data_IF_550326654565
#
_entry.id   IF_550326654565
#
_cell.length_a   1.000
_cell.length_b   1.000
_cell.length_c   1.000
_cell.angle_alpha   90.00
_cell.angle_beta   90.00
_cell.angle_gamma   90.00
#
_symmetry.space_group_name_H-M   'P 1'
#
loop_
_entity.id
_entity.type
_entity.pdbx_description
1 polymer ?
#
# COMPACT_ATOMS: atom_id res chain seq x y z
N UNK A 1 21.13 -17.21 16.47
CA UNK A 1 22.28 -15.71 16.31
C UNK A 1 21.91 -15.00 17.90
N UNK A 2 22.95 -14.83 18.42
CA UNK A 2 22.91 -14.14 19.64
C UNK A 2 22.15 -12.72 19.32
N UNK A 3 21.43 -13.15 20.55
CA UNK A 3 20.46 -11.26 20.40
C UNK A 3 21.33 -10.25 21.17
N UNK A 4 21.46 -9.30 20.41
CA UNK A 4 21.98 -8.16 20.89
C UNK A 4 20.91 -7.02 22.02
N UNK A 5 21.60 -6.66 22.96
CA UNK A 5 20.67 -5.71 23.97
C UNK A 5 21.38 -4.24 23.79
N UNK A 6 20.19 -3.30 23.74
CA UNK A 6 20.60 -1.67 24.11
C UNK A 6 19.67 -1.41 24.60
N UNK A 7 19.60 -0.49 25.90
CA UNK A 7 19.42 -0.05 26.56
C UNK A 7 18.98 2.15 27.30
N UNK A 8 18.33 2.11 27.38
CA UNK A 8 18.29 3.65 28.23
C UNK A 8 18.34 4.70 26.48
N UNK A 9 19.15 5.72 27.21
CA UNK A 9 19.21 7.08 26.08
C UNK A 9 19.70 6.50 25.06
N UNK A 10 20.96 5.33 24.57
CA UNK A 10 21.27 4.91 23.21
C UNK A 10 20.36 3.98 22.63
N UNK A 11 19.56 3.23 23.39
CA UNK A 11 18.50 2.75 22.45
C UNK A 11 17.49 3.60 21.89
N UNK A 12 17.27 4.79 22.31
CA UNK A 12 16.31 5.96 22.16
C UNK A 12 16.73 6.55 21.13
N UNK A 13 18.03 6.82 21.42
CA UNK A 13 18.96 7.84 20.12
C UNK A 13 19.05 6.83 18.80
N UNK A 14 19.38 5.78 18.63
CA UNK A 14 19.33 5.07 17.63
C UNK A 14 17.72 4.77 17.07
N UNK A 15 16.91 4.64 17.74
CA UNK A 15 15.79 4.07 17.07
C UNK A 15 15.22 5.65 16.63
N UNK A 16 15.50 6.93 17.35
CA UNK A 16 15.05 7.81 16.59
C UNK A 16 15.75 8.39 14.94
N UNK A 17 17.19 8.11 15.50
CA UNK A 17 18.03 8.03 13.98
C UNK A 17 17.48 7.54 13.03
N UNK A 18 17.02 6.40 13.39
CA UNK A 18 16.55 5.07 12.04
C UNK A 18 15.23 5.85 11.51
N UNK A 19 14.39 6.35 12.61
CA UNK A 19 12.96 6.56 12.38
C UNK A 19 13.29 8.38 11.47
N UNK A 20 14.39 9.02 11.82
CA UNK A 20 14.49 10.00 10.91
C UNK A 20 14.93 10.07 9.48
N UNK A 21 15.97 9.00 9.57
CA UNK A 21 16.66 8.63 8.02
C UNK A 21 15.57 8.55 7.66
N UNK A 22 14.27 7.38 7.41
CA UNK A 22 13.40 6.56 6.84
C UNK A 22 12.32 8.15 6.63
N UNK A 23 11.73 8.78 7.20
CA UNK A 23 11.09 9.58 7.32
C UNK A 23 11.54 10.77 6.51
N UNK A 24 12.68 11.16 6.70
CA UNK A 24 13.52 12.68 6.26
C UNK A 24 13.81 12.21 4.21
N UNK A 25 13.78 10.35 4.22
CA UNK A 25 14.05 10.03 2.66
C UNK A 25 12.24 10.15 2.11
N UNK A 26 11.57 9.71 3.20
CA UNK A 26 10.24 9.53 2.28
C UNK A 26 9.11 11.67 2.56
N UNK A 27 9.72 11.90 2.86
CA UNK A 27 9.19 13.66 3.24
C UNK A 27 9.51 14.55 2.09
N UNK A 28 10.15 14.06 1.46
CA UNK A 28 10.92 15.21 0.19
C UNK A 28 10.11 14.99 -0.81
N UNK A 29 9.02 14.16 -0.79
CA UNK A 29 7.88 13.60 -2.00
C UNK A 29 6.49 14.74 -1.57
N UNK A 30 6.65 15.09 -0.57
CA UNK A 30 5.35 15.75 0.18
C UNK A 30 5.02 17.26 -0.70
N UNK A 31 3.70 17.45 -1.35
CA UNK A 31 2.95 17.98 -1.50
C UNK A 31 3.69 18.91 -2.97
N UNK A 32 3.28 19.91 -3.09
CA UNK A 32 3.35 20.50 -4.56
C UNK A 32 4.47 20.74 -4.77
N UNK A 33 5.72 20.39 -4.05
CA UNK A 33 7.15 20.66 -4.18
C UNK A 33 7.79 19.25 -3.72
N UNK A 34 7.20 18.37 -4.37
CA UNK A 34 7.60 17.36 -3.80
C UNK A 34 8.32 16.73 -5.20
N UNK A 35 9.39 16.00 -4.53
CA UNK A 35 10.42 15.39 -5.39
C UNK A 35 10.61 13.95 -5.37
N UNK A 36 11.12 13.72 -6.82
CA UNK A 36 10.77 11.87 -6.91
C UNK A 36 12.23 10.92 -6.40
N UNK A 37 12.10 10.13 -5.52
CA UNK A 37 13.34 9.41 -5.06
C UNK A 37 13.49 8.35 -5.93
N UNK A 38 15.24 8.42 -5.80
CA UNK A 38 15.49 7.24 -6.86
C UNK A 38 16.01 6.20 -6.19
N UNK A 39 15.80 4.77 -6.15
CA UNK A 39 15.97 3.43 -5.44
C UNK A 39 16.69 2.38 -6.38
N UNK A 40 18.26 2.69 -5.56
CA UNK A 40 19.01 1.46 -6.40
C UNK A 40 18.43 0.34 -5.86
N UNK A 41 18.37 -0.26 -7.38
CA UNK A 41 18.40 -2.21 -7.11
C UNK A 41 19.37 -3.25 -7.25
N UNK A 42 19.92 -4.47 -6.49
CA UNK A 42 20.57 -4.93 -6.75
C UNK A 42 20.71 -5.82 -8.36
N UNK A 43 19.63 -5.87 -9.07
CA UNK A 43 19.39 -6.30 -9.99
C UNK A 43 18.28 -5.56 -11.24
N UNK A 44 18.91 -4.41 -12.17
CA UNK A 44 17.74 -4.22 -13.07
C UNK A 44 18.04 -2.84 -13.02
N UNK A 45 16.98 -2.12 -13.61
CA UNK A 45 16.94 -0.27 -13.46
C UNK A 45 16.75 0.12 -12.20
N UNK A 46 17.54 1.63 -11.59
CA UNK A 46 16.90 2.31 -10.52
C UNK A 46 15.49 2.24 -10.83
N UNK A 47 14.80 2.23 -9.63
CA UNK A 47 13.47 2.57 -9.56
C UNK A 47 13.13 3.95 -9.21
N UNK A 48 12.35 5.02 -9.92
CA UNK A 48 11.93 6.67 -9.82
C UNK A 48 10.61 6.65 -9.50
N UNK A 49 10.50 7.02 -8.29
CA UNK A 49 9.11 6.86 -7.58
C UNK A 49 8.78 8.04 -6.65
N UNK A 50 8.08 8.77 -6.07
CA UNK A 50 7.68 9.76 -5.19
C UNK A 50 6.36 8.90 -4.06
N UNK A 51 5.91 7.28 -4.63
CA UNK A 51 4.88 6.95 -3.47
C UNK A 51 5.98 6.76 -2.50
N UNK A 52 5.42 7.01 -1.34
CA UNK A 52 5.63 7.01 0.15
C UNK A 52 5.94 5.36 0.57
N UNK A 53 5.19 5.00 0.39
CA UNK A 53 5.16 3.02 1.16
C UNK A 53 6.24 1.99 0.17
N UNK A 54 6.53 2.78 -0.97
CA UNK A 54 7.28 1.85 -1.85
C UNK A 54 8.71 2.26 -1.28
N UNK A 55 8.68 3.92 -1.58
CA UNK A 55 10.17 4.06 -0.68
C UNK A 55 10.44 3.86 0.73
N UNK A 56 9.64 3.64 1.73
CA UNK A 56 9.52 2.94 2.88
C UNK A 56 10.33 1.26 2.82
N UNK A 57 9.63 1.08 2.12
CA UNK A 57 9.96 -0.67 1.89
C UNK A 57 11.08 -0.98 1.56
N UNK A 58 11.68 -0.12 0.53
CA UNK A 58 12.88 -0.22 0.26
C UNK A 58 14.06 0.25 0.87
N UNK A 59 13.73 0.95 2.55
CA UNK A 59 14.92 1.76 2.87
C UNK A 59 15.30 0.55 4.16
N UNK A 60 16.99 0.29 4.15
CA UNK A 60 17.39 -1.10 4.51
C UNK A 60 18.83 0.34 5.49
N UNK A 61 18.34 0.16 6.86
CA UNK A 61 19.65 0.49 7.34
C UNK A 61 21.02 -0.07 8.04
N UNK A 62 21.84 0.20 7.68
CA UNK A 62 23.11 -0.67 8.19
C UNK A 62 23.57 -1.02 9.50
N UNK A 63 23.30 -0.37 10.57
CA UNK A 63 23.07 -0.34 12.27
C UNK A 63 21.88 -0.94 12.05
N UNK A 64 21.86 -1.72 13.00
CA UNK A 64 20.19 -3.13 13.24
C UNK A 64 19.61 -2.04 14.15
N UNK A 65 20.09 -1.44 14.92
CA UNK A 65 19.12 -0.54 16.02
C UNK A 65 18.28 0.29 15.47
N UNK A 66 19.06 1.27 14.28
CA UNK A 66 18.51 2.35 14.12
C UNK A 66 17.75 1.60 12.45
N UNK A 67 18.31 0.60 12.04
CA UNK A 67 16.66 -0.21 11.13
C UNK A 67 15.25 -0.68 11.94
N UNK A 68 15.61 -1.18 13.33
CA UNK A 68 14.09 -1.34 14.38
C UNK A 68 13.37 -0.07 13.85
N UNK A 69 13.93 1.04 14.29
CA UNK A 69 13.10 2.44 14.06
C UNK A 69 12.62 2.79 12.76
N UNK A 70 13.16 2.53 11.74
CA UNK A 70 12.73 2.65 10.49
C UNK A 70 12.08 1.58 9.97
N UNK A 71 12.35 0.41 10.49
CA UNK A 71 10.82 -0.33 10.77
C UNK A 71 9.23 -0.30 11.08
N UNK A 72 9.60 0.63 12.09
CA UNK A 72 8.58 1.15 12.70
C UNK A 72 7.87 1.60 12.06
N UNK A 73 8.26 3.02 11.39
CA UNK A 73 7.87 3.96 10.35
C UNK A 73 7.28 3.23 9.48
N UNK A 74 7.88 2.51 8.54
CA UNK A 74 7.76 1.29 7.27
C UNK A 74 6.06 0.78 7.70
N UNK A 75 6.21 0.05 8.41
CA UNK A 75 4.81 -0.03 9.37
C UNK A 75 3.83 0.84 9.31
N UNK A 76 3.91 2.26 9.92
CA UNK A 76 3.01 2.98 9.44
C UNK A 76 2.45 3.75 8.02
N UNK A 77 3.82 3.41 7.47
CA UNK A 77 3.33 3.72 5.61
C UNK A 77 2.83 2.47 5.20
N UNK A 78 3.05 1.45 5.66
CA UNK A 78 2.12 -0.32 5.23
C UNK A 78 0.65 0.08 5.38
N UNK A 79 0.48 0.16 6.99
CA UNK A 79 -0.79 -0.42 7.73
C UNK A 79 -1.47 0.95 7.12
N UNK A 80 -0.77 2.46 6.40
CA UNK A 80 -2.01 3.33 6.22
C UNK A 80 -2.28 2.82 4.45
N UNK A 81 -1.52 2.38 3.71
CA UNK A 81 -1.16 1.81 2.35
C UNK A 81 -2.74 1.01 2.17
N UNK A 82 -2.60 -0.34 2.96
CA UNK A 82 -3.58 -1.68 3.10
C UNK A 82 -4.78 -0.81 3.92
N UNK A 83 -5.10 0.59 4.10
CA UNK A 83 -6.42 0.84 5.25
C UNK A 83 -7.39 1.94 3.97
N UNK A 84 -6.20 2.88 3.33
CA UNK A 84 -6.16 3.79 2.51
C UNK A 84 -6.19 3.92 0.93
N UNK A 85 -4.80 3.61 0.78
CA UNK A 85 -4.09 3.35 -0.66
C UNK A 85 -3.50 4.89 -0.96
N UNK A 86 -3.69 5.82 0.23
CA UNK A 86 -3.25 6.82 -0.32
C UNK A 86 -2.47 7.48 1.38
N UNK A 87 -1.94 8.50 1.49
CA UNK A 87 -1.33 9.50 2.33
C UNK A 87 -0.13 8.80 3.23
N UNK A 88 0.54 7.99 2.77
CA UNK A 88 1.69 7.50 2.92
C UNK A 88 2.64 8.14 3.47
N UNK A 89 3.06 8.99 2.80
CA UNK A 89 3.76 9.79 3.16
C UNK A 89 3.71 11.10 4.66
N UNK A 90 2.18 11.49 4.30
CA UNK A 90 1.96 11.96 5.50
C UNK A 90 1.63 11.56 6.70
N UNK A 91 1.64 9.82 6.95
CA UNK A 91 1.37 9.19 7.95
C UNK A 91 3.17 9.04 8.51
N UNK A 92 3.61 8.83 6.95
CA UNK A 92 5.43 8.98 7.74
C UNK A 92 5.90 10.03 8.57
N UNK A 93 5.39 11.46 8.12
CA UNK A 93 5.83 12.45 8.65
C UNK A 93 5.29 12.91 9.68
N UNK A 94 3.68 12.50 9.99
CA UNK A 94 3.36 12.47 11.56
C UNK A 94 3.63 11.86 12.40
N UNK A 95 4.00 10.63 12.30
CA UNK A 95 4.49 9.52 12.76
C UNK A 95 6.22 10.16 13.43
N UNK A 96 7.49 10.51 12.46
CA UNK A 96 8.29 11.25 12.87
C UNK A 96 7.96 12.59 13.93
N UNK A 97 7.35 13.32 13.41
CA UNK A 97 6.66 14.60 14.54
C UNK A 97 6.18 14.01 15.90
N UNK A 98 5.28 12.73 15.70
CA UNK A 98 4.88 12.66 17.18
C UNK A 98 6.11 11.56 18.22
N UNK A 99 6.81 11.15 17.44
CA UNK A 99 7.99 10.55 18.10
C UNK A 99 8.87 11.77 18.41
N UNK A 100 9.18 12.25 17.76
CA UNK A 100 10.66 13.50 17.80
C UNK A 100 9.65 14.55 19.27
N UNK A 101 8.31 15.00 18.98
CA UNK A 101 7.91 15.70 20.15
C UNK A 101 7.75 15.08 21.66
N UNK A 102 7.32 13.93 21.46
CA UNK A 102 7.27 12.95 22.76
C UNK A 102 8.14 12.69 22.73
N UNK A 103 9.59 12.42 22.63
CA UNK A 103 10.87 12.09 22.99
C UNK A 103 11.28 13.13 23.85
N UNK A 104 11.35 14.75 23.31
CA UNK A 104 11.86 15.47 24.19
C UNK A 104 11.04 16.11 25.40
N UNK A 105 9.48 15.67 25.85
CA UNK A 105 9.44 15.03 27.07
C UNK A 105 9.70 13.93 27.84
N UNK A 106 9.20 12.88 27.38
CA UNK A 106 10.55 11.78 27.83
C UNK A 106 11.62 12.13 28.51
N UNK A 107 12.60 12.77 27.47
CA UNK A 107 14.11 13.11 28.12
C UNK A 107 13.87 14.12 29.04
N UNK A 108 13.08 14.83 29.46
CA UNK A 108 12.39 15.67 30.24
C UNK A 108 11.82 15.38 31.89
N UNK A 109 11.70 13.58 31.36
CA UNK A 109 11.50 13.18 32.64
C UNK A 109 9.77 13.18 32.90
N UNK A 110 8.93 13.43 31.64
CA UNK A 110 7.76 13.18 32.07
C UNK A 110 7.31 11.51 31.45
N UNK A 111 6.31 11.12 31.83
CA UNK A 111 5.61 9.86 32.15
C UNK A 111 5.54 9.18 30.81
N UNK A 112 6.49 8.42 30.29
CA UNK A 112 5.54 7.83 28.31
C UNK A 112 4.11 7.13 28.67
N UNK A 113 3.95 6.43 29.27
CA UNK A 113 2.57 6.43 29.41
C UNK A 113 1.77 7.52 29.55
N UNK A 114 1.65 8.46 30.30
CA UNK A 114 0.86 9.22 30.15
C UNK A 114 0.76 10.63 28.71
N UNK A 115 1.86 10.29 28.52
CA UNK A 115 2.13 10.58 26.96
C UNK A 115 0.90 10.41 26.01
N UNK A 116 1.65 8.78 26.10
CA UNK A 116 0.38 8.00 25.22
C UNK A 116 -1.37 7.97 25.49
N UNK A 117 -1.32 7.96 26.86
CA UNK A 117 -2.41 8.25 26.91
C UNK A 117 -3.34 9.87 26.15
N UNK A 118 -2.39 10.90 26.38
CA UNK A 118 -2.67 12.10 25.96
C UNK A 118 -2.83 12.45 24.40
N UNK A 119 -2.08 11.42 23.35
CA UNK A 119 -1.60 11.54 22.02
C UNK A 119 -2.88 10.75 22.01
N UNK A 120 -3.39 9.18 22.40
CA UNK A 120 -4.72 8.53 21.92
C UNK A 120 -5.81 9.69 22.64
N UNK A 121 -5.79 10.66 23.19
CA UNK A 121 -7.24 11.56 23.08
C UNK A 121 -7.00 12.66 22.20
N UNK A 122 -5.64 12.94 21.85
CA UNK A 122 -5.80 13.98 20.73
C UNK A 122 -6.03 13.41 19.83
N UNK A 123 -5.35 12.32 19.11
CA UNK A 123 -5.75 11.69 18.03
C UNK A 123 -7.12 11.36 18.13
N UNK A 124 -7.81 11.12 18.50
CA UNK A 124 -9.33 10.98 18.23
C UNK A 124 -10.55 11.90 18.12
N UNK A 125 -9.86 13.41 19.12
CA UNK A 125 -10.02 14.62 18.79
C UNK A 125 -9.70 15.06 17.15
N UNK A 126 -8.81 14.91 17.12
CA UNK A 126 -8.06 15.15 15.83
C UNK A 126 -9.08 14.65 14.34
N UNK A 127 -9.49 12.96 15.01
CA UNK A 127 -9.92 12.19 13.64
C UNK A 127 -11.83 12.51 13.87
N UNK A 128 -12.28 13.15 14.67
CA UNK A 128 -13.52 13.64 14.66
C UNK A 128 -13.65 14.82 14.45
N UNK A 129 -12.91 15.74 14.05
CA UNK A 129 -12.23 16.75 13.50
C UNK A 129 -12.05 16.61 11.94
N UNK A 130 -11.42 15.70 11.57
CA UNK A 130 -11.22 15.70 10.00
C UNK A 130 -12.75 14.92 9.59
N UNK A 131 -13.07 14.04 9.69
CA UNK A 131 -14.44 13.68 9.85
C UNK A 131 -15.53 14.67 10.15
N UNK A 132 -15.62 15.51 10.52
CA UNK A 132 -16.60 16.87 10.27
C UNK A 132 -16.39 17.72 9.18
N UNK A 133 -15.04 17.62 8.95
CA UNK A 133 -14.76 18.60 7.59
C UNK A 133 -14.81 17.90 6.54
N UNK A 134 -14.85 16.33 5.95
CA UNK A 134 -14.56 15.33 5.44
C UNK A 134 -16.10 15.73 4.45
N UNK A 135 -15.83 15.67 3.22
CA UNK A 135 -16.86 16.09 1.82
C UNK A 135 -17.37 14.48 1.19
N UNK A 136 -18.54 14.28 1.28
CA UNK A 136 -18.58 13.27 0.07
C UNK A 136 -18.14 13.44 -1.21
N UNK A 137 -17.68 12.69 -1.58
CA UNK A 137 -17.39 11.82 -3.27
C UNK A 137 -18.67 11.93 -3.67
N UNK A 138 -18.95 12.86 -4.98
CA UNK A 138 -20.47 12.88 -5.34
C UNK A 138 -19.84 12.98 -6.58
N UNK A 139 -20.32 11.90 -7.64
CA UNK A 139 -20.20 11.44 -9.30
C UNK A 139 -18.46 11.66 -9.79
N UNK A 140 -18.70 11.42 -10.90
CA UNK A 140 -17.65 11.19 -11.77
C UNK A 140 -16.68 12.96 -11.88
N UNK A 141 -16.80 13.48 -11.33
CA UNK A 141 -15.92 15.10 -11.38
C UNK A 141 -15.15 15.03 -10.16
N UNK A 142 -15.80 14.49 -8.60
CA UNK A 142 -15.24 14.24 -7.81
C UNK A 142 -14.34 13.45 -7.65
N UNK A 143 -14.34 11.93 -8.48
CA UNK A 143 -13.64 10.62 -8.71
C UNK A 143 -12.59 11.12 -9.20
N UNK A 144 -12.81 11.60 -10.53
CA UNK A 144 -11.28 11.94 -11.31
C UNK A 144 -10.68 13.26 -10.56
N UNK A 145 -10.83 14.04 -9.22
CA UNK A 145 -10.34 15.18 -8.68
C UNK A 145 -9.32 13.20 -7.42
N UNK A 146 -10.33 13.17 -7.41
CA UNK A 146 -9.33 12.19 -6.12
C UNK A 146 -8.32 11.18 -6.63
N UNK A 147 -8.61 11.04 -8.50
CA UNK A 147 -8.19 10.23 -9.09
C UNK A 147 -6.87 10.85 -9.43
N UNK A 148 -6.75 12.13 -10.04
CA UNK A 148 -6.00 13.04 -10.07
C UNK A 148 -4.77 13.25 -9.12
N UNK A 149 -5.28 13.81 -8.25
CA UNK A 149 -4.66 14.24 -7.20
C UNK A 149 -3.44 12.92 -6.35
N UNK A 150 -4.13 11.44 -6.69
CA UNK A 150 -3.38 10.48 -6.14
C UNK A 150 -2.63 10.24 -7.20
N UNK A 151 -2.73 10.04 -8.84
CA UNK A 151 -1.93 9.75 -9.84
C UNK A 151 -1.36 10.91 -9.71
N UNK A 152 -1.63 11.66 -9.78
CA UNK A 152 -0.55 13.51 -10.10
C UNK A 152 -1.01 13.23 -11.50
N UNK A 153 -1.50 12.93 -12.11
CA UNK A 153 -2.00 12.94 -13.61
C UNK A 153 -3.61 12.99 -13.63
N UNK A 154 -3.81 13.84 -14.36
CA UNK A 154 -5.21 14.42 -14.81
C UNK A 154 -5.76 13.25 -16.11
N UNK A 155 -5.08 12.81 -16.82
CA UNK A 155 -5.49 11.45 -17.68
C UNK A 155 -5.70 10.47 -16.92
N UNK A 156 -5.14 9.94 -16.17
CA UNK A 156 -5.15 8.81 -15.10
C UNK A 156 -6.70 9.17 -14.44
N UNK A 157 -6.28 10.23 -13.94
CA UNK A 157 -7.86 10.64 -12.89
C UNK A 157 -9.43 10.76 -13.29
N UNK A 158 -9.14 11.02 -14.73
CA UNK A 158 -10.05 11.08 -15.90
C UNK A 158 -10.54 9.66 -16.08
N UNK A 159 -9.45 8.68 -16.66
CA UNK A 159 -9.67 7.21 -16.70
C UNK A 159 -10.26 6.33 -15.93
N UNK A 160 -10.23 6.61 -14.37
CA UNK A 160 -10.55 5.95 -13.27
C UNK A 160 -11.87 6.70 -13.24
N UNK A 161 -11.87 7.73 -13.36
CA UNK A 161 -13.42 7.87 -13.31
C UNK A 161 -14.70 7.25 -14.30
N UNK A 162 -14.45 7.27 -15.85
CA UNK A 162 -14.75 6.29 -16.58
C UNK A 162 -15.13 5.08 -16.44
N UNK A 163 -13.92 4.48 -15.70
CA UNK A 163 -14.08 3.16 -15.41
C UNK A 163 -15.40 2.87 -14.17
N UNK A 164 -14.79 3.80 -13.48
CA UNK A 164 -15.60 3.81 -12.16
C UNK A 164 -17.54 4.02 -12.15
N UNK A 165 -17.95 4.66 -13.60
CA UNK A 165 -18.76 5.09 -14.18
C UNK A 165 -19.36 3.35 -15.16
N UNK A 166 -18.39 3.03 -15.39
CA UNK A 166 -18.88 1.63 -16.15
C UNK A 166 -18.73 0.44 -15.41
N UNK A 167 -18.26 0.19 -14.38
CA UNK A 167 -18.35 -0.61 -13.20
C UNK A 167 -19.19 -0.63 -11.88
N UNK A 168 -20.20 0.55 -11.77
CA UNK A 168 -20.81 0.70 -10.80
C UNK A 168 -19.85 0.79 -9.22
N UNK A 169 -20.71 0.95 -8.32
CA UNK A 169 -19.51 0.77 -7.03
C UNK A 169 -19.43 -0.07 -6.62
N UNK A 170 -19.86 -0.45 -6.91
CA UNK A 170 -19.72 -2.49 -6.48
C UNK A 170 -18.50 -3.28 -7.41
N UNK A 171 -18.00 -2.46 -8.58
CA UNK A 171 -16.98 -2.87 -9.39
C UNK A 171 -15.76 -2.81 -8.89
N UNK A 172 -14.69 -4.06 -9.06
CA UNK A 172 -13.34 -3.56 -8.79
C UNK A 172 -12.64 -3.25 -9.95
N UNK A 173 -11.45 -2.12 -9.73
CA UNK A 173 -10.56 -1.53 -10.98
C UNK A 173 -9.21 -2.04 -9.81
N UNK A 174 -8.59 -2.43 -11.48
CA UNK A 174 -7.22 -3.08 -11.48
C UNK A 174 -6.23 -2.42 -12.25
N UNK A 175 -4.95 -1.85 -11.68
CA UNK A 175 -3.79 -0.77 -12.41
C UNK A 175 -2.72 -2.00 -12.89
N UNK A 176 -2.77 -2.56 -14.29
CA UNK A 176 -1.45 -2.85 -14.61
C UNK A 176 -0.58 -2.18 -15.38
N UNK A 177 0.65 -2.53 -15.14
CA UNK A 177 1.68 -1.93 -15.94
C UNK A 177 1.55 -2.67 -17.40
N UNK A 178 1.95 -2.07 -18.31
CA UNK A 178 2.05 -2.50 -19.74
C UNK A 178 3.39 -2.53 -20.19
N UNK A 179 3.96 -3.42 -20.34
CA UNK A 179 5.83 -3.07 -21.15
C UNK A 179 5.73 -3.09 -22.64
N UNK A 180 4.64 -2.75 -23.63
CA UNK A 180 4.54 -2.30 -24.49
C UNK A 180 4.40 -1.25 -24.82
N UNK A 181 4.93 -0.18 -26.27
CA UNK A 181 4.56 1.02 -26.28
C UNK A 181 3.31 1.38 -26.67
N UNK A 182 2.01 0.99 -26.37
CA UNK A 182 0.59 1.28 -26.50
C UNK A 182 0.47 2.57 -25.27
N UNK A 183 -0.85 3.18 -25.78
CA UNK A 183 -1.40 4.02 -25.15
C UNK A 183 -1.79 3.50 -23.81
N UNK A 184 -1.92 4.40 -23.31
CA UNK A 184 -3.08 3.68 -21.63
C UNK A 184 -4.17 3.71 -22.49
N UNK A 185 -5.12 2.51 -21.79
CA UNK A 185 -6.21 2.18 -22.02
C UNK A 185 -7.16 1.91 -20.74
N UNK A 186 -8.69 1.50 -20.80
CA UNK A 186 -9.32 0.76 -20.20
C UNK A 186 -9.99 -0.33 -20.77
N UNK A 187 -9.91 -1.85 -20.15
CA UNK A 187 -10.39 -2.65 -20.65
C UNK A 187 -11.75 -2.95 -19.21
N UNK A 188 -12.78 -3.35 -19.98
CA UNK A 188 -14.04 -3.59 -18.93
C UNK A 188 -14.44 -5.31 -19.08
N UNK A 189 -14.23 -6.31 -17.82
CA UNK A 189 -14.47 -7.28 -18.18
C UNK A 189 -15.70 -7.64 -17.08
N UNK A 190 -17.03 -8.48 -17.83
CA UNK A 190 -17.78 -8.19 -16.74
C UNK A 190 -17.71 -9.90 -16.16
N UNK A 191 -17.86 -10.17 -14.78
CA UNK A 191 -18.05 -10.92 -14.41
C UNK A 191 -17.00 -10.93 -12.71
N UNK A 192 -16.58 -11.90 -12.08
CA UNK A 192 -15.17 -11.26 -10.74
C UNK A 192 -14.17 -12.27 -11.34
N UNK A 193 -13.39 -11.32 -10.83
CA UNK A 193 -11.68 -11.13 -11.10
C UNK A 193 -11.02 -11.58 -9.42
N UNK A 194 -10.08 -12.70 -9.68
CA UNK A 194 -9.04 -13.38 -9.08
C UNK A 194 -8.15 -13.10 -8.76
N UNK A 195 -7.02 -12.81 -8.21
CA UNK A 195 -6.21 -12.79 -8.15
C UNK A 195 -5.00 -13.92 -8.22
N UNK A 196 -5.29 -14.74 -8.53
CA UNK A 196 -4.98 -16.11 -8.55
C UNK A 196 -5.02 -17.45 -10.14
N UNK A 197 -4.24 -17.13 -10.81
CA UNK A 197 -4.65 -17.93 -12.32
C UNK A 197 -4.34 -19.09 -11.87
N UNK A 198 -4.22 -19.94 -13.04
CA UNK A 198 -3.39 -21.09 -13.76
C UNK A 198 -2.60 -22.13 -12.33
N UNK A 199 -2.41 -22.83 -12.02
CA UNK A 199 -1.21 -23.45 -11.41
C UNK A 199 -0.07 -23.74 -11.88
N UNK A 200 -0.05 -23.97 -13.11
CA UNK A 200 0.93 -24.80 -13.88
C UNK A 200 0.89 -24.00 -15.31
N UNK A 201 1.63 -24.15 -15.99
CA UNK A 201 1.62 -23.64 -17.77
C UNK A 201 1.58 -24.67 -18.34
N UNK A 202 1.39 -26.10 -17.84
CA UNK A 202 0.49 -27.04 -18.57
C UNK A 202 -0.69 -27.20 -18.36
N UNK A 203 -1.92 -25.88 -17.68
CA UNK A 203 -2.73 -25.48 -17.68
C UNK A 203 -3.28 -24.27 -19.23
N UNK A 204 -2.58 -24.09 -19.49
CA UNK A 204 -2.30 -23.18 -20.25
C UNK A 204 -3.01 -23.42 -21.96
N UNK A 205 -4.13 -23.10 -22.25
CA UNK A 205 -5.04 -23.48 -23.63
C UNK A 205 -4.50 -22.54 -24.88
N UNK A 206 -4.17 -21.19 -24.70
CA UNK A 206 -3.63 -20.32 -25.72
C UNK A 206 -2.08 -20.41 -25.15
N UNK A 207 -1.38 -20.42 -25.83
CA UNK A 207 0.16 -20.92 -25.51
C UNK A 207 0.65 -19.45 -26.32
N UNK A 208 0.17 -19.13 -27.03
CA UNK A 208 0.76 -17.33 -27.53
C UNK A 208 0.19 -16.36 -26.85
N UNK A 209 -0.43 -16.16 -26.09
CA UNK A 209 -1.20 -15.27 -25.02
C UNK A 209 -0.75 -15.54 -23.72
N UNK A 210 -0.57 -17.13 -23.41
CA UNK A 210 -0.23 -17.59 -22.18
C UNK A 210 -1.16 -17.19 -21.13
N UNK A 211 -2.57 -17.83 -21.59
CA UNK A 211 -4.14 -17.83 -21.29
C UNK A 211 -4.69 -19.02 -21.03
N UNK A 212 -5.66 -19.32 -19.63
CA UNK A 212 -6.05 -20.43 -20.25
C UNK A 212 -7.65 -19.90 -20.04
N UNK A 213 -8.51 -20.50 -20.97
CA UNK A 213 -9.31 -19.92 -21.55
C UNK A 213 -10.91 -20.70 -21.69
N UNK A 214 -11.99 -20.75 -21.03
CA UNK A 214 -13.04 -21.80 -21.20
C UNK A 214 -13.97 -20.77 -20.94
N UNK A 215 -14.59 -21.10 -22.67
CA UNK A 215 -16.06 -20.81 -23.14
C UNK A 215 -17.12 -21.80 -22.68
N UNK A 216 -18.40 -21.34 -22.06
CA UNK A 216 -19.38 -22.41 -21.69
C UNK A 216 -19.42 -23.28 -20.95
N UNK A 217 -18.40 -23.61 -19.77
CA UNK A 217 -17.82 -23.97 -19.07
C UNK A 217 -18.80 -24.01 -17.55
N UNK A 218 -18.95 -25.43 -17.24
CA UNK A 218 -19.91 -25.60 -16.16
C UNK A 218 -18.66 -25.72 -14.89
N UNK A 219 -19.55 -25.00 -13.83
CA UNK A 219 -18.61 -24.57 -12.67
C UNK A 219 -19.43 -25.24 -11.33
N UNK A 220 -18.44 -26.39 -10.76
CA UNK A 220 -18.75 -26.45 -9.67
C UNK A 220 -17.74 -25.89 -8.40
N UNK A 221 -19.52 -25.23 -7.40
CA UNK A 221 -18.91 -24.53 -6.45
C UNK A 221 -18.82 -25.25 -5.15
N UNK A 222 -18.17 -25.30 -4.64
CA UNK A 222 -18.09 -26.75 -2.92
C UNK A 222 -16.72 -25.75 -1.96
N UNK A 223 -17.38 -26.31 -0.56
CA UNK A 223 -17.19 -25.95 0.58
C UNK A 223 -15.82 -26.86 0.75
N UNK A 224 -15.74 -28.28 0.28
CA UNK A 224 -14.64 -29.61 0.68
C UNK A 224 -13.55 -29.53 -0.09
N UNK A 225 -12.30 -29.70 0.66
CA UNK A 225 -11.39 -29.90 -0.25
C UNK A 225 -11.41 -31.00 -1.15
N UNK A 226 -11.16 -30.79 -2.51
CA UNK A 226 -11.36 -32.39 -3.34
C UNK A 226 -9.74 -32.34 -3.51
N UNK A 227 -9.32 -33.77 -3.30
CA UNK A 227 -7.77 -34.18 -3.09
C UNK A 227 -7.41 -35.33 -3.93
N UNK A 228 -8.66 -35.78 -4.06
CA UNK A 228 -8.57 -37.13 -5.15
C UNK A 228 -9.69 -37.28 -6.19
N UNK A 229 -9.15 -37.54 -7.62
CA UNK A 229 -10.13 -37.41 -8.45
C UNK A 229 -11.17 -38.54 -8.34
N UNK A 230 -11.40 -39.58 -8.12
CA UNK A 230 -12.34 -40.19 -7.80
C UNK A 230 -13.54 -39.64 -7.02
N UNK A 231 -13.26 -38.38 -6.20
CA UNK A 231 -14.07 -38.07 -5.43
C UNK A 231 -15.04 -36.70 -6.55
N UNK A 232 -14.85 -36.74 -7.76
CA UNK A 232 -15.41 -35.93 -8.53
C UNK A 232 -16.14 -37.10 -9.77
N UNK A 233 -15.43 -38.02 -9.77
CA UNK A 233 -15.84 -38.92 -11.27
C UNK A 233 -17.48 -39.23 -11.17
N UNK A 234 -18.06 -39.54 -9.96
CA UNK A 234 -19.60 -39.44 -10.15
C UNK A 234 -20.33 -37.97 -10.76
N UNK A 235 -19.84 -37.15 -10.19
CA UNK A 235 -20.51 -35.81 -10.99
C UNK A 235 -19.99 -35.79 -12.53
N UNK A 236 -19.02 -35.72 -13.34
CA UNK A 236 -18.28 -35.91 -14.53
C UNK A 236 -18.75 -36.88 -15.09
N UNK A 237 -19.46 -38.29 -15.01
CA UNK A 237 -20.13 -39.43 -15.36
C UNK A 237 -21.98 -38.89 -15.27
N UNK A 238 -22.51 -37.79 -14.94
CA UNK A 238 -24.28 -37.80 -14.84
C UNK A 238 -24.66 -36.29 -15.56
#
# INVERSE_FOLDING_TARGET
MAKQIKQGEDARKALCAGIDQLADTVKITLGPKGRNVVLGKKFGSPVITNDGVTIAKEIELKDAFENMGAQLVREVATKTNDAAGDGTTTATVLAQALVTEGMKNVTAGANPMDIKRGIQKAVNTAVEAVKAHSQKVNGSKDIARVGTVSAGDAQIGQLIADAMEKVTADGVITIEENKTTAETYTEVVEGMQFDRGYVTPYMVTDTEKMETVYEDCSVLITDKKISVFQDIVPLLES
#
